data_IF_577488268626
#
_entry.id   IF_577488268626
#
_cell.length_a   1.000
_cell.length_b   1.000
_cell.length_c   1.000
_cell.angle_alpha   90.00
_cell.angle_beta   90.00
_cell.angle_gamma   90.00
#
_symmetry.space_group_name_H-M   'P 1'
#
loop_
_entity.id
_entity.type
_entity.pdbx_description
1 polymer ?
#
# COMPACT_ATOMS: atom_id res chain seq x y z
N UNK A 1 7.84 10.24 0.47
CA UNK A 1 7.86 9.78 -0.87
C UNK A 1 8.88 8.46 -0.51
N UNK A 2 8.24 7.80 -1.84
CA UNK A 2 8.87 6.30 -1.81
C UNK A 2 10.23 5.50 -1.76
N UNK A 3 10.49 4.73 -0.90
CA UNK A 3 11.98 4.54 -0.87
C UNK A 3 12.02 3.17 -1.09
N UNK A 4 11.33 1.84 -0.97
CA UNK A 4 11.25 1.33 -1.16
C UNK A 4 9.85 0.54 -1.22
N UNK A 5 9.60 -0.73 -2.20
CA UNK A 5 8.33 -1.04 -2.31
C UNK A 5 8.56 -2.96 -2.72
N UNK A 6 7.62 -3.48 -2.24
CA UNK A 6 7.40 -5.04 -2.66
C UNK A 6 5.89 -5.48 -3.27
N UNK A 7 5.91 -6.20 -3.69
CA UNK A 7 4.44 -6.81 -4.41
C UNK A 7 4.31 -7.92 -3.85
N UNK A 8 2.84 -8.62 -2.79
CA UNK A 8 2.87 -9.75 -2.19
C UNK A 8 1.60 -10.48 -2.70
N UNK A 9 1.52 -11.76 -3.18
CA UNK A 9 0.65 -12.42 -3.43
C UNK A 9 0.38 -13.89 -2.80
N UNK A 10 1.24 -13.85 -1.99
CA UNK A 10 1.03 -14.77 -0.57
C UNK A 10 0.70 -14.15 0.62
N UNK A 11 -0.15 -14.36 1.16
CA UNK A 11 -0.67 -13.61 1.69
C UNK A 11 -1.25 -13.83 2.94
N UNK A 12 -2.17 -13.38 4.26
CA UNK A 12 -2.12 -14.39 5.66
C UNK A 12 -3.79 -14.56 5.59
N UNK A 13 -4.57 -15.51 5.95
CA UNK A 13 -5.74 -15.84 5.82
C UNK A 13 -6.78 -14.13 5.99
N UNK A 14 -6.48 -13.16 6.82
CA UNK A 14 -7.26 -12.33 7.15
C UNK A 14 -7.52 -11.34 5.75
N UNK A 15 -6.49 -11.39 5.24
CA UNK A 15 -5.58 -10.75 3.58
C UNK A 15 -6.67 -11.32 2.68
N UNK A 16 -6.42 -12.96 2.50
CA UNK A 16 -7.14 -13.76 1.63
C UNK A 16 -8.75 -13.19 1.58
N UNK A 17 -9.14 -13.36 2.90
CA UNK A 17 -10.63 -12.90 3.29
C UNK A 17 -11.22 -11.21 2.51
N UNK A 18 -9.80 -10.61 2.61
CA UNK A 18 -10.45 -9.38 2.04
C UNK A 18 -10.18 -9.55 0.36
N UNK A 19 -10.01 -10.27 -0.32
CA UNK A 19 -9.92 -11.01 -1.67
C UNK A 19 -8.46 -10.72 -1.92
N UNK A 20 -7.49 -10.09 -1.27
CA UNK A 20 -6.11 -10.70 -1.85
C UNK A 20 -5.12 -11.83 -1.97
N UNK A 21 -4.32 -12.28 -2.85
CA UNK A 21 -3.94 -13.56 -3.44
C UNK A 21 -3.07 -13.10 -4.47
N UNK A 22 -2.87 -14.57 -5.03
CA UNK A 22 -2.16 -14.88 -6.49
C UNK A 22 -3.01 -13.76 -7.62
N UNK A 23 -4.10 -13.55 -7.95
CA UNK A 23 -4.95 -12.97 -8.75
C UNK A 23 -5.20 -11.46 -8.35
N UNK A 24 -4.92 -11.31 -6.93
CA UNK A 24 -4.91 -9.89 -6.66
C UNK A 24 -3.95 -9.92 -5.80
N UNK A 25 -2.58 -8.96 -6.00
CA UNK A 25 -1.78 -9.11 -5.26
C UNK A 25 -1.48 -7.84 -4.61
N UNK A 26 -1.21 -7.33 -3.71
CA UNK A 26 -1.41 -5.92 -3.04
C UNK A 26 0.22 -5.67 -2.87
N UNK A 27 0.51 -3.85 -3.08
CA UNK A 27 1.84 -3.59 -2.46
C UNK A 27 1.74 -2.97 -1.60
N UNK A 28 3.12 -3.23 -0.67
CA UNK A 28 3.79 -2.96 0.36
C UNK A 28 4.69 -2.14 0.47
N UNK A 29 4.86 -0.87 1.04
CA UNK A 29 6.15 0.38 0.31
C UNK A 29 6.62 0.48 1.87
N UNK A 30 7.92 1.15 1.93
CA UNK A 30 8.47 2.34 2.60
C UNK A 30 8.11 3.33 2.44
N UNK A 31 7.75 4.65 3.03
CA UNK A 31 7.60 6.20 2.94
C UNK A 31 8.29 6.72 3.27
N UNK A 32 9.42 7.51 3.19
CA UNK A 32 9.88 8.66 4.09
C UNK A 32 8.93 10.02 3.98
N UNK A 33 8.71 10.30 5.51
CA UNK A 33 7.36 11.76 5.55
C UNK A 33 8.65 13.16 5.27
N UNK A 34 8.02 14.03 5.40
CA UNK A 34 8.61 15.10 4.86
C UNK A 34 9.54 15.23 6.39
N UNK A 35 8.71 14.92 7.58
CA UNK A 35 9.65 15.26 9.53
C UNK A 35 10.32 14.10 9.61
N UNK A 36 11.32 13.23 8.15
CA UNK A 36 11.91 12.58 8.61
C UNK A 36 11.89 11.02 8.31
N UNK A 37 10.48 10.48 9.70
CA UNK A 37 10.38 9.19 9.79
C UNK A 37 9.80 8.26 8.72
N UNK A 38 9.78 6.73 8.90
CA UNK A 38 10.05 6.28 7.68
C UNK A 38 8.64 4.99 8.11
N UNK A 39 7.32 4.65 7.63
CA UNK A 39 6.41 4.18 7.48
C UNK A 39 6.31 3.20 6.67
N UNK A 40 5.84 2.07 7.41
CA UNK A 40 5.66 0.97 6.56
C UNK A 40 4.34 0.99 6.00
N UNK A 41 3.71 1.26 5.08
CA UNK A 41 2.33 0.35 4.90
C UNK A 41 2.10 0.13 3.47
N UNK A 42 0.35 -0.39 3.45
CA UNK A 42 0.21 -0.76 2.12
C UNK A 42 0.11 0.12 1.25
N UNK A 43 0.63 0.08 0.11
CA UNK A 43 0.35 1.26 -1.30
C UNK A 43 -0.59 0.73 -1.80
N UNK A 44 -1.81 1.91 -2.14
CA UNK A 44 -3.06 2.28 -2.60
C UNK A 44 -2.97 2.52 -3.99
N UNK A 45 -3.34 1.58 -4.76
CA UNK A 45 -3.33 1.90 -6.72
C UNK A 45 -4.59 2.70 -6.99
N UNK A 46 -4.48 3.13 -8.03
CA UNK A 46 -5.75 3.31 -9.23
C UNK A 46 -6.04 2.18 -9.92
N UNK A 47 -6.97 1.19 -8.90
CA UNK A 47 -7.40 0.24 -9.76
C UNK A 47 -6.53 -1.12 -9.87
N UNK A 48 -7.28 -2.04 -9.23
CA UNK A 48 -6.19 -3.59 -8.99
C UNK A 48 -4.72 -3.41 -8.22
N UNK A 49 -4.05 -2.28 -7.62
CA UNK A 49 -2.96 -2.64 -7.15
C UNK A 49 -2.20 -2.84 -8.29
N UNK A 50 -1.88 -2.02 -9.64
CA UNK A 50 -1.22 -2.22 -10.37
C UNK A 50 0.10 -1.56 -9.91
N UNK A 51 0.97 -2.19 -9.62
CA UNK A 51 2.62 -1.77 -9.12
C UNK A 51 3.36 -0.74 -10.70
N UNK A 52 3.16 -1.10 -11.90
CA UNK A 52 3.54 -0.38 -13.13
C UNK A 52 3.09 1.11 -13.08
N UNK A 53 2.72 1.96 -12.03
CA UNK A 53 2.11 3.01 -12.13
C UNK A 53 3.36 3.92 -10.98
N UNK A 54 3.87 2.95 -9.82
CA UNK A 54 5.00 3.51 -8.56
C UNK A 54 6.21 2.92 -9.09
N UNK A 55 7.39 4.04 -8.91
CA UNK A 55 8.82 4.17 -9.05
C UNK A 55 9.17 5.08 -7.36
N UNK A 56 9.87 4.06 -7.13
CA UNK A 56 10.52 4.69 -6.25
C UNK A 56 11.20 6.10 -6.09
N UNK A 57 11.52 6.96 -5.37
CA UNK A 57 11.78 8.09 -5.25
C UNK A 57 10.66 8.83 -5.41
N UNK A 58 9.15 8.64 -5.78
CA UNK A 58 7.97 9.36 -6.46
C UNK A 58 7.32 9.97 -4.78
N UNK A 59 6.80 11.38 -5.17
CA UNK A 59 5.79 11.90 -3.53
C UNK A 59 4.47 10.79 -3.72
N UNK A 60 4.15 10.57 -2.12
CA UNK A 60 3.27 10.01 -2.13
C UNK A 60 2.33 10.69 -0.88
N UNK A 61 1.52 10.77 -0.69
CA UNK A 61 0.14 10.92 -0.04
C UNK A 61 -0.56 10.24 0.95
N UNK A 62 -0.49 10.38 2.26
CA UNK A 62 -1.38 9.37 3.11
C UNK A 62 -2.77 9.76 2.91
N UNK A 63 -2.95 8.00 2.57
CA UNK A 63 -4.48 7.98 2.57
C UNK A 63 -5.20 6.80 4.16
N UNK A 64 -6.75 7.35 4.22
CA UNK A 64 -7.11 5.87 4.93
C UNK A 64 -8.22 5.00 4.22
N UNK A 65 -8.53 4.02 4.29
CA UNK A 65 -9.17 2.76 3.88
C UNK A 65 -9.95 2.09 5.42
N UNK A 66 -11.49 2.09 4.74
CA UNK A 66 -11.75 1.42 5.97
C UNK A 66 -12.35 -0.18 5.55
N UNK A 67 -11.76 -0.87 5.82
CA UNK A 67 -12.40 -2.40 5.32
C UNK A 67 -13.47 -2.26 6.18
N UNK A 68 -13.81 -1.82 7.29
CA UNK A 68 -15.20 -2.15 8.05
C UNK A 68 -15.01 -0.18 8.55
N UNK A 69 -15.84 -0.24 9.08
CA UNK A 69 -16.18 1.17 10.52
C UNK A 69 -14.89 1.13 11.55
N UNK A 70 -14.97 0.31 12.01
CA UNK A 70 -14.15 0.22 13.43
C UNK A 70 -13.14 -0.27 12.89
N UNK A 71 -12.27 -0.45 12.08
CA UNK A 71 -10.72 -0.43 11.66
C UNK A 71 -9.91 0.22 10.51
N UNK A 72 -9.94 1.67 10.49
CA UNK A 72 -9.21 2.38 9.72
C UNK A 72 -7.60 1.77 9.54
N UNK A 73 -7.21 1.94 8.16
CA UNK A 73 -5.93 1.49 7.74
C UNK A 73 -5.46 2.70 7.10
N UNK A 74 -3.95 3.15 7.35
CA UNK A 74 -3.42 3.99 6.99
C UNK A 74 -3.09 3.35 5.24
N UNK A 75 -2.76 4.17 4.59
CA UNK A 75 -2.47 3.53 3.12
C UNK A 75 -1.33 4.63 2.61
N UNK A 76 -0.49 4.58 1.60
CA UNK A 76 0.08 5.60 0.66
C UNK A 76 -0.75 5.15 -0.23
N UNK A 77 -0.82 6.35 -1.77
CA UNK A 77 -0.92 6.34 -3.08
C UNK A 77 0.17 7.25 -3.68
N UNK A 78 0.07 7.39 -4.49
CA UNK A 78 0.50 8.31 -5.62
C UNK A 78 0.12 9.84 -5.42
N UNK A 79 1.09 10.40 -5.22
CA UNK A 79 0.69 12.38 -5.13
C UNK A 79 -0.22 12.87 -6.69
#
# INVERSE_FOLDING_TARGET
>A
RLVAMTRMAMVSPGLADEGFGGDRPYCSGVVELEEGPRVVARLAGRENDEPDEMEVGQEMLVGFEHHDRQTPRLVFRPA
#
